data_IF_832880148076
#
_entry.id   IF_832880148076
#
_cell.length_a   1.000
_cell.length_b   1.000
_cell.length_c   1.000
_cell.angle_alpha   90.00
_cell.angle_beta   90.00
_cell.angle_gamma   90.00
#
_symmetry.space_group_name_H-M   'P 1'
#
loop_
_entity.id
_entity.type
_entity.pdbx_description
1 polymer ?
#
# COMPACT_ATOMS: atom_id res chain seq x y z
N UNK A 1 27.52 22.28 -14.42
CA UNK A 1 28.08 21.07 -15.10
C UNK A 1 26.70 20.44 -15.46
N UNK A 2 26.71 20.37 -16.81
CA UNK A 2 25.50 19.55 -17.55
C UNK A 2 24.91 18.05 -17.53
N UNK A 3 24.34 17.59 -17.23
CA UNK A 3 23.82 16.20 -16.61
C UNK A 3 23.65 16.03 -17.97
N UNK A 4 24.91 14.89 -18.77
CA UNK A 4 24.60 13.90 -20.19
C UNK A 4 23.88 12.89 -19.55
N UNK A 5 22.58 13.45 -20.18
CA UNK A 5 21.79 11.89 -20.29
C UNK A 5 22.88 10.95 -21.36
N UNK A 6 22.77 9.93 -20.87
CA UNK A 6 23.52 8.64 -20.79
C UNK A 6 22.18 7.71 -21.48
N UNK A 7 22.00 8.09 -22.72
CA UNK A 7 21.11 7.36 -23.62
C UNK A 7 21.67 5.94 -23.65
N UNK A 8 21.57 4.48 -23.51
CA UNK A 8 21.62 3.44 -23.30
C UNK A 8 21.51 3.38 -24.85
N UNK A 9 22.92 3.02 -25.60
CA UNK A 9 22.71 2.93 -27.19
C UNK A 9 22.19 1.41 -27.24
N UNK A 10 22.76 0.30 -26.13
CA UNK A 10 22.20 -0.72 -26.72
C UNK A 10 20.90 -1.24 -26.04
N UNK A 11 20.20 -0.72 -25.85
CA UNK A 11 18.76 -0.75 -25.81
C UNK A 11 18.15 0.35 -27.28
N UNK A 12 17.73 -0.69 -27.90
CA UNK A 12 16.97 -0.87 -29.45
C UNK A 12 15.86 0.55 -28.87
N UNK A 13 15.79 1.79 -28.97
CA UNK A 13 14.41 2.88 -29.19
C UNK A 13 13.60 1.83 -30.03
N UNK A 14 12.44 1.53 -28.85
CA UNK A 14 11.55 0.22 -29.48
C UNK A 14 11.14 -1.09 -29.28
N UNK A 15 11.85 -1.59 -27.96
CA UNK A 15 11.24 -2.67 -26.90
C UNK A 15 10.13 -2.09 -26.41
N UNK A 16 9.18 -2.94 -27.02
CA UNK A 16 7.88 -2.82 -26.50
C UNK A 16 7.62 -4.00 -25.54
N UNK A 17 7.96 -3.19 -24.70
CA UNK A 17 7.50 -3.47 -22.92
C UNK A 17 6.29 -4.28 -23.20
N UNK A 18 5.94 -5.47 -23.37
CA UNK A 18 4.58 -5.99 -23.74
C UNK A 18 3.14 -5.38 -23.41
N UNK A 19 2.77 -4.86 -24.62
CA UNK A 19 1.44 -4.17 -24.19
C UNK A 19 0.69 -4.82 -23.01
N UNK A 20 0.54 -3.69 -21.97
CA UNK A 20 -0.18 -4.16 -20.77
C UNK A 20 -1.73 -4.29 -21.65
N UNK A 21 -1.96 -5.58 -21.10
CA UNK A 21 -3.31 -5.86 -21.54
C UNK A 21 -4.51 -5.35 -20.47
N UNK A 22 -5.75 -4.39 -20.84
CA UNK A 22 -6.26 -3.90 -20.30
C UNK A 22 -7.11 -4.64 -19.20
N UNK A 23 -6.54 -5.67 -18.15
CA UNK A 23 -6.88 -6.53 -17.63
C UNK A 23 -8.24 -6.13 -16.82
N UNK A 24 -9.38 -7.04 -16.64
CA UNK A 24 -11.03 -6.75 -15.97
C UNK A 24 -10.87 -6.20 -14.73
N UNK A 25 -10.84 -4.74 -14.65
CA UNK A 25 -10.66 -4.06 -13.73
C UNK A 25 -11.45 -4.27 -12.37
N UNK A 26 -12.66 -4.68 -12.44
CA UNK A 26 -13.89 -4.77 -11.61
C UNK A 26 -13.06 -6.72 -10.78
N UNK A 27 -12.99 -7.37 -11.38
CA UNK A 27 -12.35 -8.88 -11.48
C UNK A 27 -11.39 -8.81 -10.34
N UNK A 28 -10.39 -7.71 -10.73
CA UNK A 28 -8.92 -7.55 -10.17
C UNK A 28 -9.25 -7.15 -8.84
N UNK A 29 -10.09 -5.57 -8.75
CA UNK A 29 -10.66 -4.85 -7.13
C UNK A 29 -11.28 -5.88 -6.27
N UNK A 30 -12.38 -6.61 -7.19
CA UNK A 30 -13.04 -7.74 -6.35
C UNK A 30 -11.64 -8.72 -5.41
N UNK A 31 -10.67 -9.39 -6.39
CA UNK A 31 -9.99 -10.41 -5.56
C UNK A 31 -8.92 -9.79 -4.79
N UNK A 32 -8.86 -8.47 -4.92
CA UNK A 32 -7.57 -7.53 -3.97
C UNK A 32 -8.45 -7.34 -2.74
N UNK A 33 -9.74 -7.31 -2.85
CA UNK A 33 -10.85 -6.92 -1.90
C UNK A 33 -10.81 -8.05 -0.90
N UNK A 34 -10.91 -9.38 -1.63
CA UNK A 34 -11.59 -10.92 -1.05
C UNK A 34 -10.17 -10.57 -0.08
N UNK A 35 -8.54 -11.03 -1.07
CA UNK A 35 -7.68 -11.17 -0.44
C UNK A 35 -6.90 -10.50 0.94
N UNK A 36 -7.51 -9.10 0.95
CA UNK A 36 -7.31 -8.49 2.24
C UNK A 36 -8.40 -8.59 3.20
N UNK A 37 -9.32 -8.82 3.27
CA UNK A 37 -10.43 -9.32 3.99
C UNK A 37 -9.56 -10.47 5.16
N UNK A 38 -9.65 -11.14 4.13
CA UNK A 38 -8.69 -12.96 4.35
C UNK A 38 -7.39 -12.28 5.10
N UNK A 39 -6.61 -11.81 4.93
CA UNK A 39 -5.20 -11.24 5.61
C UNK A 39 -5.64 -10.73 7.08
N UNK A 40 -6.96 -9.73 6.72
CA UNK A 40 -6.74 -9.24 8.07
C UNK A 40 -7.60 -9.92 9.44
N UNK A 41 -8.24 -11.16 9.07
CA UNK A 41 -8.74 -11.75 9.80
C UNK A 41 -7.70 -12.86 10.50
N UNK A 42 -6.99 -13.23 9.41
CA UNK A 42 -5.56 -14.40 9.69
C UNK A 42 -4.33 -13.33 10.82
N UNK A 43 -4.29 -12.46 10.40
CA UNK A 43 -3.44 -11.92 10.97
C UNK A 43 -3.62 -11.10 12.44
N UNK A 44 -4.66 -11.18 13.08
CA UNK A 44 -5.25 -10.59 14.10
C UNK A 44 -5.16 -9.31 14.34
N UNK A 45 -5.15 -8.69 13.09
CA UNK A 45 -4.90 -7.17 12.52
C UNK A 45 -6.18 -6.53 13.55
N UNK A 46 -5.72 -5.19 14.01
CA UNK A 46 -6.97 -4.17 14.98
C UNK A 46 -6.98 -3.22 14.56
N UNK A 47 -8.34 -2.90 14.08
CA UNK A 47 -8.50 -1.37 13.20
C UNK A 47 -8.56 -0.09 14.37
N UNK A 48 -8.13 0.61 14.39
CA UNK A 48 -8.44 1.87 15.86
C UNK A 48 -10.37 1.74 15.52
N UNK A 49 -10.89 1.94 16.50
CA UNK A 49 -12.04 2.42 16.68
C UNK A 49 -12.41 3.64 15.71
N UNK A 50 -13.67 3.49 14.62
CA UNK A 50 -14.11 4.72 14.22
C UNK A 50 -15.31 5.84 15.14
N UNK A 51 -14.35 7.39 15.06
CA UNK A 51 -14.41 8.31 15.83
C UNK A 51 -13.59 9.53 15.77
N UNK A 52 -13.95 10.17 16.39
CA UNK A 52 -13.12 11.77 16.39
C UNK A 52 -12.68 11.45 17.63
N UNK A 53 -11.14 11.58 17.78
CA UNK A 53 -10.34 11.80 18.99
C UNK A 53 -9.07 12.83 19.18
N UNK A 54 -9.46 13.64 20.52
CA UNK A 54 -8.76 14.70 21.02
C UNK A 54 -7.82 14.30 21.57
N UNK A 55 -6.11 14.97 20.86
CA UNK A 55 -4.86 14.89 21.85
C UNK A 55 -4.28 16.21 21.99
N UNK A 56 -3.84 16.26 22.83
CA UNK A 56 -2.86 17.55 23.53
C UNK A 56 -1.81 17.33 22.84
N UNK A 57 -1.25 16.44 22.34
CA UNK A 57 0.32 16.62 21.49
C UNK A 57 0.20 15.31 20.84
N UNK A 58 1.39 15.57 19.60
CA UNK A 58 0.94 14.33 18.42
C UNK A 58 1.95 13.19 19.24
N UNK A 59 2.77 12.93 20.12
CA UNK A 59 3.46 12.32 20.83
C UNK A 59 1.97 11.21 21.84
N UNK A 60 0.98 11.65 21.97
CA UNK A 60 -0.16 11.16 22.51
C UNK A 60 -0.76 10.76 21.50
N UNK A 61 -0.62 11.61 20.20
CA UNK A 61 -2.04 10.69 19.29
C UNK A 61 -0.88 9.55 18.24
N UNK A 62 0.69 9.81 18.51
CA UNK A 62 1.69 8.72 18.01
C UNK A 62 1.43 7.39 19.10
N UNK A 63 1.45 7.30 20.39
CA UNK A 63 0.77 6.69 21.50
C UNK A 63 0.12 5.77 21.13
N UNK A 64 -1.55 6.57 21.07
CA UNK A 64 -2.54 6.07 20.64
C UNK A 64 -2.98 4.83 19.52
N UNK A 65 -2.07 5.47 18.39
CA UNK A 65 -2.41 4.89 17.05
C UNK A 65 -1.44 3.82 17.13
N UNK A 66 -0.35 3.74 18.07
CA UNK A 66 0.37 2.78 18.10
C UNK A 66 -0.11 1.16 18.95
N UNK A 67 -0.64 1.42 20.22
CA UNK A 67 -1.43 1.11 21.00
C UNK A 67 -2.86 0.39 20.41
N UNK A 68 -3.24 0.93 19.17
CA UNK A 68 -4.48 0.69 18.65
C UNK A 68 -4.53 -0.46 17.31
N UNK A 69 -3.55 0.04 16.44
CA UNK A 69 -3.69 -0.93 15.74
C UNK A 69 -2.57 -1.97 15.22
N UNK A 70 -1.90 -2.12 16.42
CA UNK A 70 -1.07 -3.23 16.19
C UNK A 70 -2.04 -4.62 16.72
N UNK A 71 -1.26 -5.61 16.09
CA UNK A 71 -1.71 -7.09 16.06
C UNK A 71 -1.82 -7.70 17.50
N UNK A 72 -2.56 -8.26 17.70
CA UNK A 72 -2.75 -8.67 18.97
C UNK A 72 -1.75 -10.00 19.02
N UNK A 73 -0.65 -9.44 19.97
CA UNK A 73 0.25 -10.52 20.53
C UNK A 73 -0.09 -11.96 20.64
N UNK A 74 -0.10 -13.29 19.99
CA UNK A 74 -0.16 -14.14 20.38
C UNK A 74 0.55 -14.87 21.60
#
# INVERSE_FOLDING_TARGET
>A
MKDVNVINIDDPAGKTVGRRRPQPALEIADGLQRFVNEHFKESGHRFGRRGVFRFNSHEEANAWMKNSIRPKKN
#
